data_IF_740427194996
#
_entry.id   IF_740427194996
#
_cell.length_a   1.000
_cell.length_b   1.000
_cell.length_c   1.000
_cell.angle_alpha   90.00
_cell.angle_beta   90.00
_cell.angle_gamma   90.00
#
_symmetry.space_group_name_H-M   'P 1'
#
loop_
_entity.id
_entity.type
_entity.pdbx_description
1 polymer ?
#
# COMPACT_ATOMS: atom_id res chain seq x y z
N UNK A 1 10.08 -33.35 -7.87
CA UNK A 1 10.20 -31.88 -8.33
C UNK A 1 9.42 -30.37 -7.67
N UNK A 2 9.87 -30.01 -7.36
CA UNK A 2 9.23 -28.85 -6.56
C UNK A 2 8.77 -27.31 -7.56
N UNK A 3 7.66 -27.07 -8.12
CA UNK A 3 7.08 -26.44 -9.24
C UNK A 3 7.73 -25.10 -8.09
N UNK A 4 8.57 -23.99 -8.75
CA UNK A 4 8.58 -22.99 -8.07
C UNK A 4 7.80 -22.25 -8.83
N UNK A 5 6.33 -21.78 -8.25
CA UNK A 5 5.56 -20.48 -8.20
C UNK A 5 6.32 -19.79 -8.47
N UNK A 6 7.26 -19.18 -9.77
CA UNK A 6 7.24 -17.74 -9.94
C UNK A 6 6.29 -17.35 -9.71
N UNK A 7 5.61 -16.20 -8.91
CA UNK A 7 5.02 -15.44 -8.51
C UNK A 7 4.78 -14.93 -10.24
N UNK A 8 3.58 -14.88 -11.08
CA UNK A 8 3.61 -13.73 -12.46
C UNK A 8 4.57 -12.56 -11.90
N UNK A 9 5.25 -11.78 -12.96
CA UNK A 9 5.81 -10.80 -12.79
C UNK A 9 4.96 -9.71 -12.66
N UNK A 10 5.02 -8.96 -11.02
CA UNK A 10 4.39 -8.34 -10.90
C UNK A 10 4.27 -6.74 -11.65
N UNK A 11 3.26 -6.62 -12.28
CA UNK A 11 2.66 -5.67 -12.87
C UNK A 11 2.42 -4.31 -12.80
N UNK A 12 3.86 -3.46 -12.42
CA UNK A 12 3.86 -2.11 -11.99
C UNK A 12 3.26 -1.36 -12.56
N UNK A 13 2.31 -0.86 -12.47
CA UNK A 13 1.54 0.13 -13.15
C UNK A 13 1.95 1.79 -12.29
N UNK A 14 0.62 2.33 -11.28
CA UNK A 14 1.38 3.41 -10.84
C UNK A 14 1.66 3.00 -9.37
N UNK A 15 2.65 4.18 -8.41
CA UNK A 15 2.93 4.03 -6.71
C UNK A 15 2.54 5.45 -6.37
N UNK A 16 2.13 5.16 -5.32
CA UNK A 16 2.07 6.21 -4.49
C UNK A 16 2.26 6.21 -2.93
N UNK A 17 3.45 6.68 -2.14
CA UNK A 17 3.70 6.90 -0.72
C UNK A 17 2.53 7.02 -0.21
N UNK A 18 2.81 6.51 1.14
CA UNK A 18 2.12 6.70 2.32
C UNK A 18 2.49 7.72 3.05
N UNK A 19 1.81 9.03 3.23
CA UNK A 19 2.73 10.62 3.18
C UNK A 19 2.43 10.33 4.97
N UNK A 20 3.57 11.46 5.75
CA UNK A 20 3.57 11.21 6.96
C UNK A 20 2.19 12.00 7.29
N UNK A 21 1.80 11.84 9.26
CA UNK A 21 0.49 12.34 9.32
C UNK A 21 0.00 13.84 9.62
N UNK A 22 1.41 14.54 8.87
CA UNK A 22 0.94 15.98 8.95
C UNK A 22 0.92 16.82 7.41
N UNK A 23 0.89 15.72 6.42
CA UNK A 23 1.02 16.24 5.21
C UNK A 23 -0.25 15.90 4.64
N UNK A 24 -1.25 16.79 5.06
CA UNK A 24 -3.18 16.76 4.76
C UNK A 24 -3.17 16.74 2.93
N UNK A 25 -2.32 17.66 2.32
CA UNK A 25 -1.86 17.87 0.79
C UNK A 25 -2.10 16.46 0.52
N UNK A 26 -1.22 16.11 0.44
CA UNK A 26 -0.44 14.42 0.12
C UNK A 26 -1.74 13.16 0.30
N UNK A 27 -2.10 13.54 2.06
CA UNK A 27 -3.18 12.84 2.15
C UNK A 27 -4.76 12.66 1.57
N UNK A 28 -4.93 14.08 0.74
CA UNK A 28 -5.91 14.14 0.27
C UNK A 28 -5.84 13.32 -1.10
N UNK A 29 -4.87 13.76 -2.03
CA UNK A 29 -4.00 12.93 -3.25
C UNK A 29 -4.58 11.48 -3.38
N UNK A 30 -4.04 10.66 -1.89
CA UNK A 30 -3.72 9.33 -1.74
C UNK A 30 -5.38 9.26 -1.60
N UNK A 31 -6.37 9.53 -0.57
CA UNK A 31 -7.34 9.43 -0.64
C UNK A 31 -8.06 9.34 -2.00
N UNK A 32 -8.04 10.39 -2.74
CA UNK A 32 -8.78 9.92 -3.97
C UNK A 32 -8.44 9.29 -4.90
N UNK A 33 -6.91 8.54 -5.18
CA UNK A 33 -6.43 7.99 -5.95
C UNK A 33 -7.00 6.14 -5.18
N UNK A 34 -7.12 6.30 -4.00
CA UNK A 34 -7.59 4.66 -3.40
C UNK A 34 -8.90 4.73 -3.92
N UNK A 35 -10.03 5.69 -3.64
CA UNK A 35 -11.04 5.27 -3.20
C UNK A 35 -11.81 4.55 -2.43
N UNK A 36 -12.80 3.49 -3.31
CA UNK A 36 -13.59 2.84 -2.27
C UNK A 36 -12.44 1.86 -2.13
N UNK A 37 -11.09 1.41 -2.49
CA UNK A 37 -10.13 0.39 -2.00
C UNK A 37 -9.84 0.79 -0.51
N UNK A 38 -9.48 1.91 0.03
CA UNK A 38 -8.90 2.04 1.40
C UNK A 38 -10.01 2.48 2.25
N UNK A 39 -9.60 2.20 3.62
CA UNK A 39 -10.68 2.88 4.99
C UNK A 39 -9.14 3.30 5.74
N UNK A 40 -9.86 3.90 6.24
CA UNK A 40 -8.85 4.84 7.62
C UNK A 40 -8.84 3.76 8.62
N UNK A 41 -7.89 3.52 9.44
CA UNK A 41 -7.43 2.81 10.82
C UNK A 41 -7.53 4.14 12.17
N UNK A 42 -8.47 3.63 12.70
CA UNK A 42 -9.30 4.32 13.74
C UNK A 42 -7.69 4.81 14.69
N UNK A 43 -6.93 4.02 15.32
CA UNK A 43 -6.36 4.33 16.18
C UNK A 43 -4.98 4.24 15.91
N UNK A 44 -4.10 4.50 14.38
CA UNK A 44 -2.75 4.39 13.65
C UNK A 44 -2.39 6.06 13.23
N UNK A 45 -1.78 6.78 13.73
CA UNK A 45 -1.10 7.90 12.87
C UNK A 45 -0.50 7.61 12.26
N UNK A 46 -0.74 7.85 10.85
CA UNK A 46 -0.83 7.91 9.62
C UNK A 46 -0.23 6.84 8.81
N UNK A 47 -1.44 5.50 9.01
CA UNK A 47 -1.84 4.44 8.23
C UNK A 47 -3.57 4.76 7.31
N UNK A 48 -3.41 3.42 6.22
CA UNK A 48 -4.36 3.29 5.83
C UNK A 48 -4.48 1.44 5.66
N UNK A 49 -5.95 1.20 5.83
CA UNK A 49 -5.72 -0.31 5.16
C UNK A 49 -6.27 -0.12 3.54
N UNK A 50 -5.75 -0.99 2.91
CA UNK A 50 -5.97 -0.99 1.55
C UNK A 50 -6.57 -2.31 1.21
N UNK A 51 -7.55 -2.46 0.11
CA UNK A 51 -7.95 -4.02 -0.07
C UNK A 51 -6.52 -4.65 -1.11
N UNK A 52 -6.27 -5.56 -0.72
CA UNK A 52 -5.44 -6.50 -1.71
C UNK A 52 -5.99 -7.66 -2.23
N UNK A 53 -5.25 -8.61 -3.42
CA UNK A 53 -5.41 -9.90 -3.77
C UNK A 53 -5.88 -10.71 -2.46
N UNK A 54 -4.90 -10.69 -1.71
CA UNK A 54 -4.50 -11.63 -0.24
C UNK A 54 -5.33 -11.18 0.86
N UNK A 55 -6.07 -10.02 0.82
CA UNK A 55 -6.98 -9.32 1.59
C UNK A 55 -6.89 -8.46 1.95
N UNK A 56 -7.01 -7.43 3.44
CA UNK A 56 -6.73 -6.35 3.75
C UNK A 56 -5.40 -5.84 4.11
N UNK A 57 -4.83 -5.06 3.92
CA UNK A 57 -3.22 -5.04 4.40
C UNK A 57 -3.08 -3.34 5.08
N UNK A 58 -2.65 -3.11 5.91
CA UNK A 58 -2.70 -1.49 6.28
C UNK A 58 -1.01 -1.06 6.16
N UNK A 59 -0.95 -0.18 5.70
CA UNK A 59 0.32 0.69 4.76
C UNK A 59 0.05 1.81 5.59
N UNK A 60 1.65 2.61 6.43
CA UNK A 60 1.67 2.70 7.39
C UNK A 60 2.45 3.91 6.79
N UNK A 61 2.90 5.25 7.02
CA UNK A 61 3.65 6.54 6.47
C UNK A 61 5.68 5.99 6.33
N UNK A 62 5.53 5.97 4.72
CA UNK A 62 6.64 5.99 4.35
C UNK A 62 6.65 4.63 3.46
N UNK A 63 5.28 3.87 4.04
CA UNK A 63 5.35 2.47 2.96
C UNK A 63 4.67 3.04 1.60
N UNK A 64 5.04 2.23 0.18
CA UNK A 64 4.52 2.38 -1.09
C UNK A 64 3.15 1.57 -0.97
N UNK A 65 2.54 2.42 -1.64
CA UNK A 65 1.18 1.78 -2.43
C UNK A 65 1.09 1.69 -3.83
N UNK A 66 0.98 0.07 -4.45
CA UNK A 66 1.03 -0.33 -5.96
C UNK A 66 -0.19 -0.62 -6.48
N UNK A 67 -0.29 0.39 -7.59
CA UNK A 67 -1.75 0.19 -8.52
C UNK A 67 -0.85 -0.92 -9.47
N UNK A 68 -1.40 -1.88 -9.64
CA UNK A 68 -0.70 -2.92 -11.13
C UNK A 68 -1.90 -2.10 -12.45
N UNK A 69 -1.00 -3.12 -13.24
CA UNK A 69 -2.11 -2.52 -14.64
C UNK A 69 -3.51 -2.89 -15.00
N UNK A 70 -3.38 -4.44 -13.97
CA UNK A 70 -4.93 -5.48 -13.95
C UNK A 70 -5.46 -4.99 -12.96
N UNK A 71 -4.85 -3.58 -12.01
CA UNK A 71 -6.02 -3.06 -11.26
C UNK A 71 -6.09 -3.24 -9.82
N UNK A 72 -5.32 -4.38 -9.29
CA UNK A 72 -4.88 -4.23 -7.86
C UNK A 72 -4.08 -3.57 -7.39
N UNK A 73 -4.27 -3.37 -5.75
CA UNK A 73 -3.18 -2.77 -5.16
C UNK A 73 -2.22 -3.64 -4.38
N UNK A 74 -1.26 -3.18 -4.19
CA UNK A 74 -0.27 -3.90 -3.32
C UNK A 74 0.33 -2.86 -2.61
N UNK A 75 0.85 -3.34 -1.02
CA UNK A 75 2.03 -2.58 -0.33
C UNK A 75 3.15 -3.26 -0.47
N UNK A 76 4.22 -2.03 -0.66
CA UNK A 76 5.80 -2.70 -0.26
C UNK A 76 5.82 -1.93 1.23
N UNK A 77 5.95 -2.58 2.14
CA UNK A 77 6.35 -1.90 3.17
C UNK A 77 8.35 -1.04 3.37
N UNK A 78 8.03 -0.06 3.71
CA UNK A 78 9.66 0.40 3.97
C UNK A 78 10.46 0.06 5.07
N UNK A 79 11.21 -0.64 4.87
CA UNK A 79 12.17 -1.62 5.90
C UNK A 79 12.33 -0.18 6.78
N UNK A 80 11.94 -0.25 8.32
CA UNK A 80 11.97 0.18 9.73
C UNK A 80 13.26 -0.21 10.31
N UNK A 81 14.07 0.28 10.18
CA UNK A 81 15.47 -0.10 11.37
C UNK A 81 15.60 -0.37 12.48
N UNK A 82 14.15 -1.02 12.97
CA UNK A 82 13.94 -1.38 14.55
C UNK A 82 13.54 -3.12 14.27
N UNK A 83 14.07 -3.53 13.06
CA UNK A 83 14.09 -5.12 13.74
C UNK A 83 15.36 -5.72 13.18
N UNK A 84 16.72 -5.46 14.39
CA UNK A 84 17.33 -5.94 14.59
C UNK A 84 18.03 -6.43 16.16
#
# INVERSE_FOLDING_TARGET
>A
MRVIQLHPPFDHGAALRVPPAHDQKNWAVLWRWLGDEAQAVAEASAAVQVRTPEGPVVAHAGDWIVLSHSGSFHVAHTVRGHDA
#
